data_IF_762401543709
#
_entry.id   IF_762401543709
#
_cell.length_a   1.000
_cell.length_b   1.000
_cell.length_c   1.000
_cell.angle_alpha   90.00
_cell.angle_beta   90.00
_cell.angle_gamma   90.00
#
_symmetry.space_group_name_H-M   'P 1'
#
loop_
_entity.id
_entity.type
_entity.pdbx_description
1 polymer ?
#
# COMPACT_ATOMS: atom_id res chain seq x y z
N UNK A 1 -19.82 -21.46 -11.91
CA UNK A 1 -18.83 -20.61 -12.31
C UNK A 1 -19.26 -20.89 -14.44
N UNK A 2 -20.24 -20.06 -14.49
CA UNK A 2 -20.59 -19.84 -16.11
C UNK A 2 -19.10 -19.38 -17.11
N UNK A 3 -18.79 -20.75 -17.93
CA UNK A 3 -17.78 -20.37 -18.85
C UNK A 3 -18.13 -19.72 -19.86
N UNK A 4 -17.22 -18.23 -19.73
CA UNK A 4 -17.55 -17.53 -20.81
C UNK A 4 -17.07 -18.06 -22.24
N UNK A 5 -17.61 -18.21 -23.41
CA UNK A 5 -17.59 -18.53 -24.34
C UNK A 5 -16.10 -18.05 -24.89
N UNK A 6 -15.13 -18.44 -25.06
CA UNK A 6 -13.33 -17.83 -25.91
C UNK A 6 -14.05 -17.47 -26.70
N UNK A 7 -14.73 -15.99 -26.98
CA UNK A 7 -14.60 -15.38 -28.88
C UNK A 7 -13.26 -15.41 -29.18
N UNK A 8 -12.64 -16.13 -29.82
CA UNK A 8 -11.95 -17.09 -30.55
C UNK A 8 -12.17 -16.41 -32.20
N UNK A 9 -11.53 -14.96 -32.43
CA UNK A 9 -12.13 -14.31 -33.33
C UNK A 9 -11.26 -15.50 -34.92
N UNK A 10 -11.60 -15.39 -36.28
CA UNK A 10 -10.75 -15.42 -37.13
C UNK A 10 -9.67 -15.12 -37.94
N UNK A 11 -10.23 -13.66 -37.31
CA UNK A 11 -9.33 -12.66 -37.84
C UNK A 11 -7.18 -13.28 -37.11
N UNK A 12 -6.55 -12.03 -38.10
CA UNK A 12 -5.09 -12.33 -37.36
C UNK A 12 -5.34 -11.12 -36.52
N UNK A 13 -4.97 -11.29 -34.93
CA UNK A 13 -4.64 -9.92 -33.77
C UNK A 13 -4.29 -8.83 -34.95
N UNK A 14 -3.51 -8.57 -35.70
CA UNK A 14 -3.09 -7.80 -36.13
C UNK A 14 -4.17 -6.94 -36.33
N UNK A 15 -4.61 -7.11 -37.14
CA UNK A 15 -5.47 -6.82 -37.93
C UNK A 15 -6.88 -6.44 -37.68
N UNK A 16 -7.17 -7.16 -36.32
CA UNK A 16 -8.72 -7.12 -35.52
C UNK A 16 -9.07 -6.21 -35.33
N UNK A 17 -8.74 -5.73 -34.54
CA UNK A 17 -8.28 -3.89 -34.27
C UNK A 17 -8.78 -2.94 -35.09
N UNK A 18 -8.19 -3.14 -36.00
CA UNK A 18 -8.55 -2.00 -37.19
C UNK A 18 -9.92 -2.26 -38.32
N UNK A 19 -10.17 -3.74 -38.31
CA UNK A 19 -11.61 -4.31 -39.25
C UNK A 19 -13.07 -3.35 -38.91
N UNK A 20 -12.88 -2.70 -37.12
CA UNK A 20 -14.17 -2.22 -37.14
C UNK A 20 -13.59 -0.29 -37.45
N UNK A 21 -12.64 -0.15 -36.86
CA UNK A 21 -12.11 1.14 -38.52
C UNK A 21 -11.93 1.84 -39.29
N UNK A 22 -12.20 0.52 -39.87
CA UNK A 22 -12.33 0.15 -41.55
C UNK A 22 -13.72 -0.24 -42.04
N UNK A 23 -14.56 -0.58 -41.27
CA UNK A 23 -15.91 -0.20 -41.48
C UNK A 23 -16.36 0.78 -41.34
N UNK A 24 -16.01 1.29 -40.08
CA UNK A 24 -17.03 2.94 -40.04
C UNK A 24 -15.84 3.83 -40.77
N UNK A 25 -14.77 3.59 -41.94
CA UNK A 25 -14.29 4.22 -42.72
C UNK A 25 -13.07 5.38 -41.81
N UNK A 26 -12.98 5.18 -40.55
CA UNK A 26 -12.11 6.02 -39.97
C UNK A 26 -10.52 5.70 -39.41
N UNK A 27 -9.90 4.96 -41.04
CA UNK A 27 -8.97 4.61 -41.18
C UNK A 27 -7.84 5.55 -41.97
N UNK A 28 -6.97 6.06 -41.15
CA UNK A 28 -6.19 7.12 -42.14
C UNK A 28 -5.63 5.76 -43.41
N UNK A 29 -5.28 6.80 -44.42
CA UNK A 29 -5.55 6.24 -46.06
C UNK A 29 -4.12 4.80 -45.86
N UNK A 30 -2.94 4.79 -45.27
CA UNK A 30 -1.83 4.11 -45.10
C UNK A 30 -2.53 2.93 -44.52
N UNK A 31 -2.66 2.82 -43.32
CA UNK A 31 -3.65 2.25 -42.67
C UNK A 31 -4.69 1.62 -43.30
N UNK A 32 -5.98 1.84 -44.15
CA UNK A 32 -6.50 1.23 -44.66
C UNK A 32 -6.20 0.31 -46.30
N UNK A 33 -4.96 0.83 -46.87
CA UNK A 33 -4.06 0.56 -47.95
C UNK A 33 -3.66 -1.07 -47.33
N UNK A 34 -2.99 -1.26 -45.95
CA UNK A 34 -2.69 -2.38 -45.73
C UNK A 34 -3.74 -3.52 -44.96
N UNK A 35 -4.78 -2.44 -44.61
CA UNK A 35 -5.95 -3.93 -44.43
C UNK A 35 -5.78 -4.08 -45.55
N UNK A 36 -6.30 -3.63 -46.89
CA UNK A 36 -7.27 -3.66 -48.24
C UNK A 36 -6.17 -4.87 -48.43
N UNK A 37 -4.77 -4.89 -48.72
CA UNK A 37 -3.63 -5.54 -49.14
C UNK A 37 -3.83 -7.23 -48.43
N UNK A 38 -4.06 -6.83 -46.77
CA UNK A 38 -4.19 -7.83 -46.73
C UNK A 38 -5.52 -8.87 -46.66
N UNK A 39 -6.58 -8.35 -47.08
CA UNK A 39 -7.92 -8.85 -47.07
C UNK A 39 -7.93 -9.38 -48.45
N UNK A 40 -6.72 -9.20 -49.17
CA UNK A 40 -6.92 -9.95 -50.36
C UNK A 40 -6.20 -11.26 -50.39
N UNK A 41 -5.31 -11.85 -49.25
CA UNK A 41 -4.92 -12.65 -49.03
C UNK A 41 -5.40 -13.56 -47.65
N UNK A 42 -6.28 -12.75 -47.24
CA UNK A 42 -6.85 -13.92 -45.65
C UNK A 42 -8.26 -14.03 -45.89
N UNK A 43 -8.77 -14.97 -45.90
CA UNK A 43 -9.91 -15.58 -45.18
C UNK A 43 -10.51 -15.15 -44.45
N UNK A 44 -9.60 -15.49 -43.04
CA UNK A 44 -10.12 -15.42 -42.02
C UNK A 44 -10.54 -14.00 -41.45
N UNK A 45 -9.83 -13.03 -42.07
CA UNK A 45 -9.63 -11.44 -41.99
C UNK A 45 -11.31 -10.68 -42.63
N UNK A 46 -11.48 -11.53 -43.79
CA UNK A 46 -12.32 -11.19 -44.76
C UNK A 46 -14.25 -11.33 -44.11
N UNK A 47 -13.91 -13.13 -43.47
CA UNK A 47 -14.76 -13.03 -42.62
C UNK A 47 -14.82 -11.99 -41.33
N UNK A 48 -14.27 -12.01 -40.44
CA UNK A 48 -14.72 -11.12 -39.40
C UNK A 48 -14.92 -10.19 -39.86
N UNK A 49 -14.27 -9.28 -40.94
CA UNK A 49 -15.08 -8.00 -41.52
C UNK A 49 -16.41 -8.38 -42.49
N UNK A 50 -17.07 -8.98 -42.74
CA UNK A 50 -18.13 -9.48 -42.88
C UNK A 50 -18.98 -9.49 -42.06
N UNK A 51 -18.69 -9.98 -40.40
CA UNK A 51 -19.49 -10.38 -39.32
C UNK A 51 -19.36 -8.54 -38.84
N UNK A 52 -18.10 -8.19 -38.47
CA UNK A 52 -18.05 -6.78 -38.14
C UNK A 52 -18.92 -5.89 -38.70
N UNK A 53 -19.71 -6.30 -40.07
CA UNK A 53 -19.99 -5.00 -40.96
C UNK A 53 -21.24 -5.22 -41.04
N UNK A 54 -21.95 -7.15 -40.89
CA UNK A 54 -23.59 -7.35 -40.19
C UNK A 54 -23.65 -6.59 -39.12
N UNK A 55 -22.74 -6.87 -38.00
CA UNK A 55 -23.13 -5.87 -36.88
C UNK A 55 -23.20 -4.43 -37.13
N UNK A 56 -22.11 -3.94 -37.62
CA UNK A 56 -22.51 -2.27 -37.64
C UNK A 56 -23.77 -1.93 -38.74
N UNK A 57 -24.36 -2.85 -39.76
CA UNK A 57 -25.51 -2.91 -39.95
C UNK A 57 -26.83 -2.89 -39.00
N UNK A 58 -26.71 -3.91 -38.08
CA UNK A 58 -27.58 -4.05 -37.60
C UNK A 58 -27.53 -2.72 -35.94
N UNK A 59 -26.82 -2.44 -35.63
CA UNK A 59 -26.54 -1.26 -34.91
C UNK A 59 -27.34 0.06 -35.25
N UNK A 60 -26.62 0.02 -37.01
CA UNK A 60 -27.41 1.19 -37.58
C UNK A 60 -29.33 1.49 -37.94
N UNK A 61 -29.69 0.18 -37.84
CA UNK A 61 -30.72 -0.01 -38.46
C UNK A 61 -31.80 0.42 -37.01
N UNK A 62 -31.29 -0.02 -35.72
CA UNK A 62 -31.67 0.54 -34.27
C UNK A 62 -31.71 1.58 -34.42
N UNK A 63 -30.88 2.60 -35.19
CA UNK A 63 -30.62 3.66 -34.58
C UNK A 63 -29.85 4.27 -33.47
N UNK A 64 -29.97 5.73 -32.97
CA UNK A 64 -29.48 6.33 -32.00
C UNK A 64 -30.46 6.35 -30.97
N UNK A 65 -30.47 5.15 -29.81
CA UNK A 65 -31.35 5.37 -28.56
C UNK A 65 -31.29 6.92 -28.06
N UNK A 66 -32.67 7.59 -27.43
CA UNK A 66 -32.75 8.67 -27.15
C UNK A 66 -31.93 8.71 -25.63
N UNK A 67 -30.78 9.27 -25.16
CA UNK A 67 -29.90 9.77 -24.12
C UNK A 67 -31.33 8.99 -22.90
N UNK A 68 -30.61 8.66 -22.07
CA UNK A 68 -31.38 8.03 -20.71
C UNK A 68 -32.43 9.53 -20.15
N UNK A 69 -33.40 9.22 -19.40
CA UNK A 69 -34.03 10.66 -19.36
C UNK A 69 -33.31 11.46 -17.68
N UNK A 70 -33.23 12.60 -17.16
CA UNK A 70 -32.80 13.32 -16.57
C UNK A 70 -32.91 12.86 -15.12
N UNK A 71 -33.48 12.21 -14.82
CA UNK A 71 -33.94 11.21 -13.41
C UNK A 71 -32.66 9.87 -13.39
N UNK A 72 -32.45 9.63 -14.28
CA UNK A 72 -31.77 8.24 -14.50
C UNK A 72 -30.68 8.12 -13.64
N UNK A 73 -29.64 9.48 -13.65
CA UNK A 73 -28.36 9.21 -12.76
C UNK A 73 -28.85 9.38 -11.57
N UNK A 74 -30.04 9.97 -11.10
CA UNK A 74 -30.17 9.87 -10.00
C UNK A 74 -30.53 8.68 -9.26
N UNK A 75 -31.40 8.00 -10.35
CA UNK A 75 -32.06 6.82 -9.71
C UNK A 75 -31.03 6.01 -9.49
N UNK A 76 -29.91 5.31 -10.39
CA UNK A 76 -29.35 4.53 -10.79
C UNK A 76 -28.06 4.92 -9.40
N UNK A 77 -27.77 6.00 -9.16
CA UNK A 77 -26.76 5.91 -8.03
C UNK A 77 -27.90 5.92 -6.54
N UNK A 78 -28.87 6.68 -6.31
CA UNK A 78 -29.47 5.94 -5.34
C UNK A 78 -29.55 5.01 -4.98
N UNK A 79 -30.00 3.67 -6.28
CA UNK A 79 -29.48 2.64 -5.90
C UNK A 79 -28.34 1.70 -6.22
N UNK A 80 -27.36 2.24 -6.33
CA UNK A 80 -25.88 2.13 -5.66
C UNK A 80 -25.80 2.30 -4.62
N UNK A 81 -25.65 3.57 -4.17
CA UNK A 81 -25.70 4.00 -2.33
C UNK A 81 -26.23 3.20 -1.54
N UNK A 82 -27.80 2.51 -1.98
CA UNK A 82 -28.66 2.10 -1.28
C UNK A 82 -27.95 0.45 -0.95
N UNK A 83 -27.63 -0.02 -1.89
CA UNK A 83 -26.60 -1.38 -2.10
C UNK A 83 -25.68 -1.40 -1.08
N UNK A 84 -24.52 -0.22 -1.28
CA UNK A 84 -23.32 -0.10 -0.55
C UNK A 84 -23.86 0.20 0.71
N UNK A 85 -25.05 0.64 1.31
CA UNK A 85 -25.08 0.96 2.37
C UNK A 85 -25.70 -0.20 3.35
N UNK A 86 -25.94 -1.47 2.70
CA UNK A 86 -26.55 -2.45 3.40
C UNK A 86 -25.45 -3.65 3.58
N UNK A 87 -24.60 -3.42 2.55
CA UNK A 87 -23.25 -4.25 2.62
C UNK A 87 -22.29 -3.99 3.49
N UNK A 88 -22.42 -2.31 3.66
CA UNK A 88 -21.24 -1.81 4.85
C UNK A 88 -22.54 -2.03 6.03
N UNK A 89 -23.81 -1.74 6.18
CA UNK A 89 -24.43 -2.13 7.70
C UNK A 89 -24.15 -3.56 8.28
N UNK A 90 -24.46 -4.54 7.17
CA UNK A 90 -24.01 -5.95 7.04
C UNK A 90 -22.62 -6.55 7.95
N UNK A 91 -21.56 -5.69 7.42
CA UNK A 91 -20.03 -5.58 7.85
C UNK A 91 -20.26 -4.89 9.33
N UNK A 92 -21.16 -3.63 9.27
CA UNK A 92 -20.39 -3.09 10.89
C UNK A 92 -21.52 -4.05 12.03
N UNK A 93 -22.22 -4.66 11.88
CA UNK A 93 -23.40 -5.40 12.42
C UNK A 93 -22.35 -6.72 13.02
N UNK A 94 -21.48 -7.34 11.60
CA UNK A 94 -20.91 -8.43 12.39
C UNK A 94 -19.70 -7.54 12.91
N UNK A 95 -19.28 -7.11 13.13
CA UNK A 95 -17.80 -6.22 14.02
C UNK A 95 -18.24 -5.53 15.49
N UNK A 96 -19.60 -5.20 15.46
CA UNK A 96 -20.35 -4.30 17.05
C UNK A 96 -19.80 -5.27 17.48
N UNK A 97 -20.60 -6.57 17.73
CA UNK A 97 -19.96 -7.39 19.18
C UNK A 97 -18.58 -7.56 19.70
N UNK A 98 -17.49 -7.28 18.28
CA UNK A 98 -15.81 -7.43 19.09
C UNK A 98 -15.55 -6.25 19.11
N UNK A 99 -16.22 -5.31 19.16
CA UNK A 99 -15.96 -3.87 19.49
C UNK A 99 -16.09 -3.49 20.96
N UNK A 100 -17.42 -4.21 21.04
CA UNK A 100 -18.30 -4.24 22.38
C UNK A 100 -17.01 -4.94 23.46
N UNK A 101 -16.81 -5.88 23.00
CA UNK A 101 -15.43 -7.11 23.85
C UNK A 101 -14.34 -6.52 24.17
N UNK A 102 -13.90 -5.42 22.69
CA UNK A 102 -13.02 -4.56 23.09
C UNK A 102 -12.65 -4.02 23.93
N UNK A 103 -13.74 -3.20 24.25
CA UNK A 103 -13.88 -2.09 25.42
C UNK A 103 -14.28 -2.41 26.58
N UNK A 104 -14.88 -3.74 26.73
CA UNK A 104 -14.54 -4.07 28.09
C UNK A 104 -13.29 -4.49 28.10
N UNK A 105 -12.43 -5.12 27.47
CA UNK A 105 -10.76 -5.81 27.70
C UNK A 105 -10.17 -4.45 28.15
N UNK A 106 -10.56 -3.22 27.46
CA UNK A 106 -9.62 -2.32 27.94
C UNK A 106 -10.18 -1.60 29.38
N UNK A 107 -11.63 -1.44 29.41
CA UNK A 107 -11.59 -1.08 30.76
C UNK A 107 -11.13 -2.03 31.85
N UNK A 108 -11.29 -3.20 31.86
CA UNK A 108 -10.66 -4.12 32.56
C UNK A 108 -9.33 -3.80 32.39
N UNK A 109 -8.62 -3.49 31.97
CA UNK A 109 -7.02 -3.38 32.15
C UNK A 109 -7.06 -2.16 32.35
N UNK A 110 -7.75 -1.22 32.23
CA UNK A 110 -7.14 0.20 33.28
C UNK A 110 -7.91 0.12 34.42
N UNK A 111 -8.84 -0.65 34.52
CA UNK A 111 -9.03 -0.87 36.05
C UNK A 111 -7.81 -1.88 36.83
N UNK A 112 -7.64 -3.02 36.16
CA UNK A 112 -6.32 -4.04 36.55
C UNK A 112 -4.95 -3.47 36.54
N UNK A 113 -4.60 -2.16 35.90
CA UNK A 113 -3.42 -1.10 36.33
C UNK A 113 -3.89 0.28 37.24
N UNK A 114 -5.14 0.19 37.62
CA UNK A 114 -4.93 0.98 38.49
C UNK A 114 -4.84 0.55 39.78
N UNK A 115 -5.63 -1.09 40.04
CA UNK A 115 -5.37 -1.47 41.24
C UNK A 115 -4.04 -2.05 41.90
N UNK A 116 -3.44 -1.87 40.38
CA UNK A 116 -1.58 -2.54 40.57
C UNK A 116 -0.95 -1.10 40.93
N UNK A 117 -0.80 -0.01 40.50
CA UNK A 117 -0.59 1.29 41.10
C UNK A 117 -1.01 1.41 42.39
N UNK A 118 -2.34 1.32 43.20
CA UNK A 118 -2.73 1.57 43.96
C UNK A 118 -2.00 0.86 45.29
N UNK A 119 -2.19 -0.35 44.99
CA UNK A 119 -0.79 -1.55 45.48
C UNK A 119 0.62 -0.91 45.84
N UNK A 120 1.22 -0.87 44.27
CA UNK A 120 2.67 -0.41 44.82
C UNK A 120 2.80 0.62 45.79
N UNK A 121 1.70 1.88 45.46
CA UNK A 121 2.03 3.03 46.49
C UNK A 121 1.31 2.51 47.99
N UNK A 122 0.44 1.63 47.70
CA UNK A 122 0.43 1.29 49.61
C UNK A 122 0.95 0.73 49.82
N UNK A 123 1.87 -0.57 49.65
CA UNK A 123 2.48 -1.44 49.79
C UNK A 123 3.92 -0.78 49.70
N UNK A 124 4.46 0.16 48.87
CA UNK A 124 5.49 0.88 48.74
C UNK A 124 6.01 1.76 50.16
N UNK A 125 5.02 2.47 50.52
CA UNK A 125 4.77 3.43 51.41
C UNK A 125 5.31 2.22 52.75
N UNK A 126 4.67 1.11 52.93
CA UNK A 126 5.14 0.41 54.27
C UNK A 126 6.64 -0.41 54.03
N UNK A 127 7.35 -0.41 53.03
CA UNK A 127 8.94 -0.57 53.03
C UNK A 127 9.91 0.57 52.50
N UNK A 128 9.90 1.30 53.24
CA UNK A 128 10.73 2.25 53.12
C UNK A 128 11.38 1.76 54.20
N UNK A 129 12.69 1.52 54.87
CA UNK A 129 13.46 1.61 55.90
C UNK A 129 14.11 2.91 55.18
N UNK A 130 14.50 3.71 56.31
CA UNK A 130 15.31 4.62 56.67
C UNK A 130 16.45 4.08 55.88
N UNK A 131 16.34 4.85 54.39
CA UNK A 131 17.94 4.31 53.83
C UNK A 131 18.79 5.72 53.96
N UNK A 132 19.15 6.24 54.60
CA UNK A 132 20.19 7.02 55.03
C UNK A 132 21.07 7.33 53.74
N UNK A 133 20.41 8.98 53.48
CA UNK A 133 21.03 9.48 52.13
C UNK A 133 22.54 9.49 52.22
N UNK A 134 23.12 8.09 51.19
CA UNK A 134 24.64 8.09 51.19
C UNK A 134 24.87 9.35 50.58
N UNK A 135 25.54 10.42 50.65
CA UNK A 135 25.77 11.52 49.84
C UNK A 135 27.23 11.12 48.85
N UNK A 136 26.43 11.66 47.59
CA UNK A 136 27.32 10.93 46.66
C UNK A 136 28.75 11.23 46.57
N UNK A 137 29.37 10.42 46.70
CA UNK A 137 31.11 11.17 46.79
C UNK A 137 31.13 11.41 44.93
N UNK A 138 31.25 12.12 44.65
CA UNK A 138 31.16 12.67 43.38
C UNK A 138 32.81 11.79 42.86
N UNK A 139 32.37 10.91 41.54
CA UNK A 139 33.45 10.14 41.26
C UNK A 139 34.40 10.91 40.13
N UNK A 140 34.27 12.23 40.32
CA UNK A 140 35.25 13.26 39.24
C UNK A 140 36.41 13.42 39.97
N UNK A 141 36.63 12.93 41.14
CA UNK A 141 38.50 12.72 41.69
C UNK A 141 39.25 11.95 41.63
N UNK A 142 38.79 10.65 41.19
CA UNK A 142 39.43 9.45 41.02
C UNK A 142 40.04 9.69 39.52
N UNK A 143 40.11 10.38 38.26
CA UNK A 143 40.94 10.15 37.32
C UNK A 143 41.49 11.87 36.86
N UNK A 144 41.49 12.50 38.40
CA UNK A 144 42.94 13.59 37.64
C UNK A 144 44.28 12.80 37.73
N UNK A 145 44.56 13.54 36.47
CA UNK A 145 45.98 12.82 36.78
C UNK A 145 46.91 13.48 37.37
N UNK A 146 47.96 13.10 38.00
CA UNK A 146 48.83 13.48 39.15
C UNK A 146 49.62 14.32 38.20
N UNK A 147 49.91 15.41 38.36
CA UNK A 147 50.41 16.99 37.76
C UNK A 147 52.02 16.64 37.38
N UNK A 148 52.50 15.82 38.81
CA UNK A 148 54.02 15.92 38.89
C UNK A 148 54.60 15.13 38.07
N UNK A 149 54.01 14.40 36.96
CA UNK A 149 54.88 14.38 35.51
C UNK A 149 54.69 14.76 34.33
N UNK A 150 53.80 15.40 34.21
CA UNK A 150 54.36 16.48 32.81
C UNK A 150 55.15 16.90 32.31
N UNK A 151 55.87 15.90 30.89
CA UNK A 151 56.87 16.01 30.47
C UNK A 151 57.18 17.98 30.06
N UNK A 152 58.26 18.27 30.46
CA UNK A 152 58.37 19.92 30.49
C UNK A 152 59.51 20.23 28.97
N UNK A 153 59.47 19.29 28.32
CA UNK A 153 59.96 19.67 26.76
C UNK A 153 59.39 18.16 25.70
N UNK A 154 58.67 18.67 24.40
CA UNK A 154 58.79 17.77 22.94
C UNK A 154 59.58 16.88 23.16
N UNK A 155 60.75 17.11 23.32
CA UNK A 155 61.96 15.95 23.10
C UNK A 155 61.83 14.70 24.18
N UNK A 156 61.41 15.21 25.53
CA UNK A 156 61.14 14.08 26.24
C UNK A 156 59.81 13.00 25.76
N UNK A 157 58.85 13.71 25.36
CA UNK A 157 58.03 12.49 24.69
C UNK A 157 58.17 11.90 23.74
N UNK A 158 59.33 12.25 22.97
CA UNK A 158 59.79 11.69 21.68
C UNK A 158 61.28 10.88 21.84
N UNK A 159 61.60 10.89 23.11
CA UNK A 159 62.37 9.66 23.74
C UNK A 159 61.18 8.66 24.91
N UNK A 160 60.52 8.96 25.07
CA UNK A 160 59.91 7.53 25.82
C UNK A 160 58.85 7.14 24.60
N UNK A 161 58.34 7.64 23.60
CA UNK A 161 57.56 6.59 22.32
C UNK A 161 58.70 5.78 21.97
N UNK A 162 60.27 6.24 21.60
CA UNK A 162 61.21 5.39 20.91
C UNK A 162 61.93 4.59 21.89
N UNK A 163 61.90 4.66 23.20
CA UNK A 163 61.82 3.46 24.36
C UNK A 163 60.64 2.63 24.27
N UNK A 164 59.67 2.92 23.80
CA UNK A 164 58.42 1.98 24.32
C UNK A 164 58.28 1.14 22.72
N UNK A 165 58.91 1.30 21.77
CA UNK A 165 58.79 0.49 19.99
C UNK A 165 60.58 0.15 20.30
N UNK A 166 61.05 -0.61 21.10
CA UNK A 166 62.06 -1.31 20.97
C UNK A 166 62.20 -2.71 21.85
N UNK A 167 60.98 -2.74 21.74
CA UNK A 167 60.46 -4.33 22.90
C UNK A 167 59.75 -5.23 22.19
N UNK A 168 59.37 -5.41 20.80
CA UNK A 168 58.93 -6.50 20.48
C UNK A 168 59.77 -7.12 19.18
N UNK A 169 60.86 -7.66 20.17
CA UNK A 169 61.35 -9.41 18.94
C UNK A 169 61.76 -10.39 20.36
#
# INVERSE_FOLDING_TARGET
>A
MRQHPDFRSAACAQFEALLEDYVAADLGGARAKSVTEHLAGCAGCREALDEAAAGARLLRAVGPADGPGPAFNRTVMARIYAAEQERTAERATFWQPFVSLGWRFAATAMLALAILITYEAGWGRRLQPNLAVVRPSNVSDLFSPDPERAPANRDEVLMMLAENNHGNN
#
